data_IF_233909888267
#
_entry.id   IF_233909888267
#
_cell.length_a   1.000
_cell.length_b   1.000
_cell.length_c   1.000
_cell.angle_alpha   90.00
_cell.angle_beta   90.00
_cell.angle_gamma   90.00
#
_symmetry.space_group_name_H-M   'P 1'
#
loop_
_entity.id
_entity.type
_entity.pdbx_description
1 polymer ?
#
# COMPACT_ATOMS: atom_id res chain seq x y z
N UNK A 1 -5.37 11.45 4.18
CA UNK A 1 -5.32 12.22 2.99
C UNK A 1 -5.09 11.67 1.90
N UNK A 2 -5.45 12.22 1.08
CA UNK A 2 -5.09 11.11 -0.50
C UNK A 2 -4.38 12.43 -1.49
N UNK A 3 -2.94 12.21 -2.05
CA UNK A 3 -2.62 12.83 -2.59
C UNK A 3 -2.05 12.38 -4.04
N UNK A 4 -2.08 13.00 -5.50
CA UNK A 4 -1.68 12.62 -6.60
C UNK A 4 -0.11 13.03 -6.23
N UNK A 5 0.92 12.34 -7.23
CA UNK A 5 2.33 12.59 -6.71
C UNK A 5 2.45 14.24 -7.13
N UNK A 6 2.07 14.91 -7.77
CA UNK A 6 2.38 15.70 -8.47
C UNK A 6 2.23 17.31 -6.80
N UNK A 7 0.87 16.82 -6.12
CA UNK A 7 0.17 17.73 -5.28
C UNK A 7 0.73 17.17 -3.83
N UNK A 8 1.87 16.42 -3.54
CA UNK A 8 3.23 16.38 -2.19
C UNK A 8 3.25 17.69 -2.08
N UNK A 9 3.73 17.70 -1.05
CA UNK A 9 4.60 18.81 -0.54
C UNK A 9 5.90 18.08 -0.25
N UNK A 10 7.21 18.35 -0.01
CA UNK A 10 8.22 18.27 -0.41
C UNK A 10 8.42 17.34 0.87
N UNK A 11 7.90 17.94 2.13
CA UNK A 11 7.96 17.62 3.36
C UNK A 11 6.87 16.19 3.63
N UNK A 12 5.89 16.25 2.92
CA UNK A 12 4.88 14.96 2.73
C UNK A 12 5.51 13.81 2.05
N UNK A 13 6.61 13.94 0.78
CA UNK A 13 7.36 12.76 0.40
C UNK A 13 8.50 12.88 1.21
N UNK A 14 9.06 13.46 1.68
CA UNK A 14 10.40 13.16 2.67
C UNK A 14 10.00 12.18 3.56
N UNK A 15 8.61 12.60 4.29
CA UNK A 15 8.03 12.04 5.46
C UNK A 15 7.83 10.37 4.81
N UNK A 16 6.97 10.16 3.59
CA UNK A 16 6.61 8.70 2.83
C UNK A 16 7.85 7.81 2.78
N UNK A 17 8.87 8.54 2.16
CA UNK A 17 9.99 7.99 1.77
C UNK A 17 10.25 7.03 3.11
N UNK A 18 10.69 8.16 3.93
CA UNK A 18 11.61 7.94 5.21
C UNK A 18 10.67 6.78 6.06
N UNK A 19 9.28 6.67 6.04
CA UNK A 19 8.64 5.46 6.44
C UNK A 19 9.06 4.13 5.97
N UNK A 20 8.89 4.04 4.83
CA UNK A 20 8.86 3.32 3.77
C UNK A 20 10.49 2.80 4.20
N UNK A 21 11.51 3.50 4.37
CA UNK A 21 12.91 2.87 4.65
C UNK A 21 12.68 2.17 6.00
N UNK A 22 12.31 2.86 6.57
CA UNK A 22 12.41 2.63 8.11
C UNK A 22 11.63 0.95 8.09
N UNK A 23 10.52 0.83 7.95
CA UNK A 23 9.77 -0.61 7.60
C UNK A 23 10.22 -1.52 6.64
N UNK A 24 10.37 -1.26 5.70
CA UNK A 24 10.64 -2.09 4.37
C UNK A 24 12.13 -2.62 4.93
N UNK A 25 13.32 -1.88 4.54
CA UNK A 25 14.17 -2.09 4.19
C UNK A 25 15.08 -2.43 5.54
N UNK A 26 14.55 -1.33 6.48
CA UNK A 26 15.62 -1.46 8.07
C UNK A 26 14.52 -2.40 8.53
N UNK A 27 13.56 -2.08 9.04
CA UNK A 27 12.80 -3.57 9.88
C UNK A 27 12.59 -5.14 9.41
N UNK A 28 12.50 -5.04 8.15
CA UNK A 28 11.75 -6.23 7.48
C UNK A 28 13.56 -6.80 6.98
N UNK A 29 14.66 -5.49 7.19
CA UNK A 29 15.76 -6.38 6.76
C UNK A 29 15.96 -6.85 5.24
N UNK A 30 15.72 -6.39 4.36
CA UNK A 30 14.79 -6.52 3.22
C UNK A 30 15.64 -5.39 1.90
N UNK A 31 16.31 -5.76 1.46
CA UNK A 31 17.06 -4.93 0.22
C UNK A 31 16.78 -5.16 -0.96
N UNK A 32 16.04 -4.11 -1.54
CA UNK A 32 15.15 -4.36 -2.83
C UNK A 32 15.35 -2.69 -3.23
N UNK A 33 14.82 -2.62 -4.15
CA UNK A 33 14.37 -1.04 -4.91
C UNK A 33 13.06 -0.27 -4.39
N UNK A 34 12.89 0.10 -3.25
CA UNK A 34 11.77 0.73 -2.77
C UNK A 34 11.46 1.83 -3.74
N UNK A 35 12.25 2.82 -3.91
CA UNK A 35 11.51 3.59 -4.92
C UNK A 35 11.99 3.31 -6.41
N UNK A 36 10.75 2.86 -7.12
CA UNK A 36 10.73 2.45 -8.29
C UNK A 36 10.37 2.54 -9.86
N UNK A 37 9.74 4.19 -9.58
CA UNK A 37 9.30 5.01 -10.46
C UNK A 37 7.72 5.27 -10.26
N UNK A 38 7.29 4.34 -9.88
CA UNK A 38 5.74 4.05 -9.96
C UNK A 38 4.98 5.11 -9.94
N UNK A 39 5.63 5.59 -8.12
CA UNK A 39 5.53 6.72 -7.30
C UNK A 39 5.07 8.30 -7.49
N UNK A 40 5.71 8.35 -9.18
CA UNK A 40 5.18 9.66 -10.39
C UNK A 40 3.75 9.11 -10.48
N UNK A 41 3.29 8.57 -10.98
CA UNK A 41 2.14 7.59 -11.38
C UNK A 41 0.82 7.31 -10.56
N UNK A 42 1.26 7.53 -9.48
CA UNK A 42 0.26 7.26 -8.21
C UNK A 42 -0.15 8.19 -7.45
N UNK A 43 -1.63 7.75 -6.74
CA UNK A 43 -2.40 8.59 -5.15
C UNK A 43 -1.05 8.21 -4.32
N UNK A 44 -1.00 8.70 -3.64
CA UNK A 44 -0.56 8.42 -1.82
C UNK A 44 -1.58 9.07 -0.62
N UNK A 45 -1.80 7.98 -0.12
CA UNK A 45 -2.50 8.22 0.82
C UNK A 45 -1.82 7.46 2.41
N UNK A 46 -2.04 9.05 2.70
CA UNK A 46 -1.26 9.28 3.91
C UNK A 46 -2.26 9.65 5.37
N UNK A 47 -1.92 9.08 6.47
CA UNK A 47 -2.79 8.90 7.71
C UNK A 47 -1.29 9.53 8.90
N UNK A 48 -1.54 10.99 9.29
CA UNK A 48 -0.82 11.83 10.19
C UNK A 48 -1.96 11.34 11.84
N UNK A 49 -0.97 11.33 12.26
CA UNK A 49 -0.89 11.80 13.99
C UNK A 49 -0.26 12.56 14.10
N UNK A 50 -1.10 14.46 14.59
CA UNK A 50 -0.59 15.08 14.63
C UNK A 50 0.46 15.95 13.40
N UNK A 51 1.47 15.62 13.67
CA UNK A 51 2.82 16.36 12.60
C UNK A 51 3.09 14.68 12.05
N UNK A 52 2.71 13.69 12.65
CA UNK A 52 3.48 12.65 12.33
C UNK A 52 2.95 11.08 11.29
N UNK A 53 3.63 10.68 10.71
CA UNK A 53 3.32 10.12 9.57
C UNK A 53 2.96 8.75 9.87
N UNK A 54 1.63 8.07 10.17
CA UNK A 54 1.51 6.83 10.97
C UNK A 54 1.41 5.54 10.41
N UNK A 55 0.85 5.61 9.12
CA UNK A 55 0.28 4.68 8.21
C UNK A 55 0.37 5.37 6.51
N UNK A 56 0.81 4.63 5.73
CA UNK A 56 0.49 5.04 4.77
C UNK A 56 0.39 3.56 3.31
N UNK A 57 -0.14 4.31 2.34
CA UNK A 57 -0.05 3.18 1.10
C UNK A 57 0.02 4.17 -0.09
N UNK A 58 -0.05 3.26 -1.02
CA UNK A 58 0.22 4.03 -2.48
C UNK A 58 -1.01 3.77 -3.27
N UNK A 59 -2.12 4.16 -4.31
CA UNK A 59 -2.73 3.67 -4.84
C UNK A 59 -2.60 3.82 -6.03
N UNK A 60 -2.28 2.55 -7.42
CA UNK A 60 -2.04 2.43 -8.03
C UNK A 60 -2.70 2.18 -9.26
N UNK A 61 -3.34 3.34 -10.50
CA UNK A 61 -3.77 2.83 -11.86
C UNK A 61 -3.44 1.62 -12.23
N UNK A 62 -4.31 1.41 -13.10
CA UNK A 62 -4.29 0.63 -13.97
C UNK A 62 -3.39 0.40 -14.91
N UNK A 63 -3.02 -0.88 -14.83
CA UNK A 63 -1.74 -0.72 -16.27
C UNK A 63 -0.03 -0.19 -15.84
N UNK A 64 -0.12 -0.31 -14.64
CA UNK A 64 0.91 0.34 -13.72
C UNK A 64 1.47 -1.06 -13.39
N UNK A 65 0.84 -1.44 -12.46
CA UNK A 65 1.55 -2.80 -11.74
C UNK A 65 0.60 -4.15 -12.34
N UNK A 66 -0.31 -4.03 -12.45
CA UNK A 66 -1.45 -5.19 -13.44
C UNK A 66 -2.44 -4.95 -14.83
N UNK A 67 -2.15 -5.00 -15.99
CA UNK A 67 -3.36 -4.91 -16.63
C UNK A 67 -4.61 -5.35 -16.57
N UNK A 68 -5.46 -3.86 -16.52
CA UNK A 68 -6.81 -4.28 -15.95
C UNK A 68 -7.42 -4.48 -14.53
N UNK A 69 -6.22 -4.13 -13.96
CA UNK A 69 -6.59 -3.61 -12.30
C UNK A 69 -6.02 -2.53 -11.77
N UNK A 70 -6.52 -1.75 -10.79
CA UNK A 70 -5.76 -0.53 -10.04
C UNK A 70 -5.23 -1.72 -8.84
N UNK A 71 -4.58 -1.11 -8.12
CA UNK A 71 -3.80 -1.92 -6.57
C UNK A 71 -3.52 -1.03 -6.03
N UNK A 72 -2.95 -1.37 -4.84
CA UNK A 72 -2.48 -0.84 -3.36
C UNK A 72 -1.48 -1.55 -3.29
N UNK A 73 -0.68 -0.47 -3.05
CA UNK A 73 0.89 -1.02 -2.64
C UNK A 73 1.76 -0.33 -1.63
N UNK A 74 2.70 -0.46 -1.25
CA UNK A 74 3.34 -0.09 -0.08
C UNK A 74 2.73 0.34 1.12
N UNK A 75 2.36 -0.65 1.72
CA UNK A 75 1.12 -0.72 2.81
C UNK A 75 2.11 -0.70 3.86
N UNK A 76 2.03 0.25 4.64
CA UNK A 76 2.56 0.29 5.52
C UNK A 76 1.82 1.50 7.05
N UNK A 77 3.02 0.94 8.60
CA UNK A 77 2.34 1.56 9.42
C UNK A 77 3.36 1.57 10.09
N UNK A 78 3.73 3.14 10.97
CA UNK A 78 4.80 3.04 12.00
C UNK A 78 5.04 2.06 12.96
N UNK A 79 6.06 1.71 13.55
CA UNK A 79 6.56 0.72 14.02
C UNK A 79 5.93 0.86 16.16
N UNK A 80 6.09 2.71 15.77
CA UNK A 80 5.93 3.42 16.88
C UNK A 80 4.43 3.10 17.55
N UNK A 81 3.40 3.19 16.52
CA UNK A 81 1.84 3.33 16.62
C UNK A 81 1.25 2.19 16.63
N UNK A 82 1.46 0.54 15.78
CA UNK A 82 1.26 -0.70 16.01
C UNK A 82 0.40 -1.24 16.99
N UNK A 83 -0.59 -1.63 17.40
CA UNK A 83 -1.70 -1.99 17.96
C UNK A 83 -3.05 -0.65 17.90
N UNK A 84 -2.92 0.53 17.50
CA UNK A 84 -3.56 1.23 17.85
C UNK A 84 -4.29 1.27 16.28
N UNK A 85 -4.31 0.09 15.80
CA UNK A 85 -5.17 -0.06 14.45
C UNK A 85 -5.00 0.51 13.44
N UNK A 86 -4.13 1.52 13.02
CA UNK A 86 -4.18 2.36 11.59
C UNK A 86 -4.00 1.37 10.75
N UNK A 87 -3.18 0.55 10.67
CA UNK A 87 -3.18 -0.45 9.76
C UNK A 87 -4.82 -0.65 8.93
N UNK A 88 -5.22 -0.81 9.76
CA UNK A 88 -6.87 -1.04 9.31
C UNK A 88 -7.68 -0.40 9.11
N UNK A 89 -7.28 0.90 9.73
CA UNK A 89 -8.34 2.31 9.54
C UNK A 89 -7.63 2.88 7.97
N UNK A 90 -6.36 2.88 7.85
CA UNK A 90 -5.65 2.74 7.08
C UNK A 90 -6.05 2.03 5.28
N UNK A 91 -6.82 1.00 5.38
CA UNK A 91 -7.11 -0.09 4.62
C UNK A 91 -8.35 0.12 4.45
N UNK A 92 -9.38 0.39 5.15
CA UNK A 92 -10.80 0.92 4.86
C UNK A 92 -10.59 1.96 4.42
N UNK A 93 -10.42 3.52 4.57
CA UNK A 93 -9.81 4.60 3.90
C UNK A 93 -9.43 4.46 2.10
N UNK A 94 -8.36 3.27 2.31
CA UNK A 94 -8.08 3.32 0.99
C UNK A 94 -8.91 2.56 -0.04
N UNK A 95 -9.83 1.97 0.62
CA UNK A 95 -11.17 0.79 -0.30
C UNK A 95 -11.66 1.99 -0.57
N UNK A 96 -12.52 3.00 0.29
CA UNK A 96 -13.17 3.92 -0.03
C UNK A 96 -12.59 5.16 -1.17
N UNK A 97 -11.45 5.26 -1.00
CA UNK A 97 -11.03 6.31 -2.31
C UNK A 97 -10.87 5.77 -3.37
N UNK A 98 -10.19 4.14 -3.13
CA UNK A 98 -9.95 3.26 -4.62
C UNK A 98 -11.73 3.46 -5.31
N UNK A 99 -12.28 3.26 -4.58
CA UNK A 99 -13.86 3.52 -5.36
C UNK A 99 -13.95 4.75 -5.90
N UNK A 100 -13.91 5.88 -5.08
CA UNK A 100 -13.70 7.19 -5.86
C UNK A 100 -12.96 7.34 -7.40
N UNK A 101 -11.24 7.02 -6.68
CA UNK A 101 -10.38 7.70 -7.67
C UNK A 101 -10.71 6.15 -9.33
N UNK A 102 -10.76 5.06 -8.84
CA UNK A 102 -10.88 4.06 -10.04
C UNK A 102 -12.09 3.24 -9.94
N UNK A 103 -13.05 3.94 -10.00
CA UNK A 103 -14.87 3.11 -9.93
C UNK A 103 -14.84 2.17 -11.24
N UNK A 104 -15.20 0.98 -10.77
CA UNK A 104 -15.07 -0.26 -11.64
C UNK A 104 -14.39 -1.05 -12.18
N UNK A 105 -12.65 -0.65 -11.34
CA UNK A 105 -11.95 -1.35 -11.71
C UNK A 105 -11.77 -2.27 -10.93
N UNK A 106 -11.17 -3.69 -11.06
CA UNK A 106 -11.14 -4.72 -10.07
C UNK A 106 -9.72 -4.43 -9.36
N UNK A 107 -9.31 -4.67 -8.12
CA UNK A 107 -8.23 -4.38 -7.32
C UNK A 107 -7.12 -5.61 -7.18
N UNK A 108 -6.04 -6.24 -7.90
CA UNK A 108 -5.12 -6.57 -7.34
C UNK A 108 -4.03 -6.55 -6.68
N UNK A 109 -3.35 -7.46 -5.72
CA UNK A 109 -2.50 -7.02 -4.94
C UNK A 109 -1.68 -8.23 -4.61
N UNK A 110 -0.26 -8.03 -4.50
CA UNK A 110 0.65 -8.70 -3.91
C UNK A 110 0.83 -8.78 -2.78
N UNK A 111 0.23 -9.29 -1.74
CA UNK A 111 0.26 -9.98 -0.41
C UNK A 111 1.16 -10.13 0.28
N UNK A 112 1.82 -9.59 1.27
CA UNK A 112 2.98 -10.80 2.29
C UNK A 112 1.96 -12.00 2.69
N UNK A 113 2.45 -12.82 2.45
CA UNK A 113 1.57 -14.19 3.34
C UNK A 113 1.02 -13.82 4.34
N UNK A 114 1.54 -13.81 5.31
CA UNK A 114 1.31 -14.05 6.80
C UNK A 114 0.14 -12.45 6.83
N UNK A 115 0.05 -11.61 5.93
CA UNK A 115 -1.63 -11.00 6.17
C UNK A 115 -2.58 -11.33 5.20
N UNK A 116 -2.97 -12.60 4.92
CA UNK A 116 -3.50 -13.33 3.99
C UNK A 116 -5.26 -12.96 4.85
N UNK A 117 -5.56 -13.07 6.06
CA UNK A 117 -6.51 -12.97 6.94
C UNK A 117 -6.74 -11.40 6.46
N UNK A 118 -6.01 -10.87 7.08
CA UNK A 118 -6.11 -8.88 7.10
C UNK A 118 -6.71 -8.76 5.99
N UNK A 119 -6.36 -9.29 4.59
CA UNK A 119 -6.33 -8.40 3.44
C UNK A 119 -8.11 -9.12 3.26
N UNK A 120 -7.78 -10.45 3.32
CA UNK A 120 -9.23 -11.49 3.44
C UNK A 120 -10.87 -10.38 3.57
N UNK A 121 -10.01 -9.36 5.27
CA UNK A 121 -11.48 -9.23 5.78
C UNK A 121 -12.05 -7.76 4.87
N UNK A 122 -11.36 -7.44 4.07
CA UNK A 122 -11.39 -6.34 3.37
C UNK A 122 -12.17 -6.56 1.80
N UNK A 123 -12.27 -8.32 1.63
CA UNK A 123 -12.98 -8.51 0.20
C UNK A 123 -12.01 -8.88 -0.53
N UNK A 124 -11.12 -9.27 -0.49
CA UNK A 124 -9.68 -10.06 -1.03
C UNK A 124 -9.95 -11.50 -1.12
N UNK A 125 -10.02 -12.42 -2.54
CA UNK A 125 -9.84 -13.57 -2.61
C UNK A 125 -8.61 -13.68 -3.03
N UNK A 126 -7.79 -14.99 -2.53
CA UNK A 126 -6.35 -16.02 -2.81
C UNK A 126 -7.09 -15.74 -4.66
N UNK A 127 -5.58 -15.72 -5.13
CA UNK A 127 -5.21 -15.86 -6.72
C UNK A 127 -3.74 -16.52 -7.00
N UNK A 128 -3.96 -17.93 -7.26
CA UNK A 128 -2.37 -18.72 -7.23
C UNK A 128 -2.26 -19.28 -6.09
N UNK A 129 -1.00 -19.70 -6.24
CA UNK A 129 -0.13 -20.13 -5.12
C UNK A 129 0.83 -19.11 -4.89
N UNK A 130 1.19 -18.98 -3.59
CA UNK A 130 2.18 -18.32 -2.56
C UNK A 130 3.95 -18.16 -3.67
N UNK A 131 4.09 -17.43 -3.57
CA UNK A 131 5.33 -17.32 -4.17
C UNK A 131 6.82 -16.34 -3.31
N UNK A 132 7.50 -16.24 -3.58
CA UNK A 132 8.68 -15.74 -3.09
C UNK A 132 8.77 -14.10 -3.27
N UNK A 133 9.23 -13.05 -3.08
CA UNK A 133 8.85 -12.07 -3.61
C UNK A 133 9.94 -10.72 -2.71
N UNK A 134 11.13 -10.36 -3.11
CA UNK A 134 12.09 -9.95 -1.97
C UNK A 134 12.21 -10.65 -0.82
N UNK A 135 12.56 -11.86 -1.42
CA UNK A 135 12.62 -13.19 -0.12
C UNK A 135 11.87 -13.08 1.15
N UNK A 136 10.90 -12.25 0.76
CA UNK A 136 9.25 -12.73 1.54
C UNK A 136 7.85 -13.41 1.31
N UNK A 137 7.37 -14.48 1.77
CA UNK A 137 7.15 -14.99 0.66
C UNK A 137 5.51 -13.94 1.20
N UNK A 138 5.04 -13.92 -0.58
CA UNK A 138 4.05 -13.51 -0.71
C UNK A 138 2.43 -14.52 -1.78
N UNK A 139 1.59 -13.69 -1.22
CA UNK A 139 0.76 -14.33 -2.20
C UNK A 139 -0.56 -12.91 -3.08
N UNK A 140 -0.58 -13.67 -4.44
CA UNK A 140 -1.54 -12.44 -5.20
C UNK A 140 -3.10 -12.88 -4.73
N UNK A 141 -3.96 -11.74 -4.46
CA UNK A 141 -5.44 -11.37 -4.23
C UNK A 141 -6.12 -10.27 -4.98
N UNK A 142 -7.14 -10.63 -5.27
CA UNK A 142 -7.90 -9.70 -6.03
C UNK A 142 -9.27 -9.65 -5.16
N UNK A 143 -9.66 -8.59 -5.15
CA UNK A 143 -10.98 -7.82 -4.96
C UNK A 143 -11.89 -7.11 -6.34
N UNK A 144 -12.90 -7.97 -6.32
CA UNK A 144 -13.40 -7.33 -7.76
C UNK A 144 -14.67 -6.27 -7.53
N UNK A 145 -14.60 -5.39 -8.47
CA UNK A 145 -15.45 -4.04 -8.19
C UNK A 145 -16.86 -4.57 -8.09
#
# INVERSE_FOLDING_TARGET
>A
MLKYFDDLTLTELYDVLQLREAVFQIEQNCIYKDIDDKDRKCYHLMLYKEAELVAYCRLVPDGISYDGYASIGRVVSNSNYRKEGYGRQLMAKAMEKMMQVFPHLPIKISAQLYLQKFYESFGFTVVGEWYMEDDIPHIAMVKKS
#
